data_IF_758021740532
#
_entry.id   IF_758021740532
#
_cell.length_a   1.000
_cell.length_b   1.000
_cell.length_c   1.000
_cell.angle_alpha   90.00
_cell.angle_beta   90.00
_cell.angle_gamma   90.00
#
_symmetry.space_group_name_H-M   'P 1'
#
loop_
_entity.id
_entity.type
_entity.pdbx_description
1 polymer ?
#
# COMPACT_ATOMS: atom_id res chain seq x y z
N UNK A 1 -34.81 -8.95 32.06
CA UNK A 1 -33.34 -7.89 32.32
C UNK A 1 -32.12 -9.28 31.86
N UNK A 2 -32.08 -10.21 32.44
CA UNK A 2 -30.53 -11.04 32.64
C UNK A 2 -30.40 -11.35 31.05
N UNK A 3 -32.02 -12.00 30.42
CA UNK A 3 -31.50 -12.29 28.82
C UNK A 3 -30.89 -11.63 28.15
N UNK A 4 -31.81 -10.97 28.22
CA UNK A 4 -30.81 -9.60 27.11
C UNK A 4 -29.55 -9.33 27.31
N UNK A 5 -29.06 -9.21 28.00
CA UNK A 5 -27.60 -8.86 29.00
C UNK A 5 -26.81 -10.55 28.59
N UNK A 6 -27.48 -11.70 28.73
CA UNK A 6 -26.53 -12.46 28.37
C UNK A 6 -26.32 -13.09 26.51
N UNK A 7 -27.79 -12.83 25.68
CA UNK A 7 -27.76 -12.57 24.44
C UNK A 7 -26.84 -11.55 24.15
N UNK A 8 -26.72 -10.79 24.70
CA UNK A 8 -25.66 -9.32 24.20
C UNK A 8 -23.79 -9.74 24.62
N UNK A 9 -23.89 -10.49 25.44
CA UNK A 9 -22.51 -11.32 25.82
C UNK A 9 -22.03 -12.31 25.04
N UNK A 10 -23.01 -13.21 24.49
CA UNK A 10 -23.04 -14.44 23.58
C UNK A 10 -22.81 -13.68 22.33
N UNK A 11 -23.28 -12.72 21.99
CA UNK A 11 -22.88 -11.81 19.96
C UNK A 11 -21.78 -11.51 20.38
N UNK A 12 -21.47 -10.71 21.16
CA UNK A 12 -19.82 -10.16 21.71
C UNK A 12 -18.68 -11.43 21.48
N UNK A 13 -19.38 -12.41 22.24
CA UNK A 13 -18.43 -13.74 22.35
C UNK A 13 -18.26 -14.02 20.97
N UNK A 14 -19.34 -14.32 20.33
CA UNK A 14 -19.44 -14.95 18.62
C UNK A 14 -18.24 -14.15 18.04
N UNK A 15 -18.73 -12.71 18.30
CA UNK A 15 -17.55 -11.87 17.29
C UNK A 15 -16.59 -12.16 17.39
N UNK A 16 -16.20 -12.08 18.60
CA UNK A 16 -14.32 -12.72 19.04
C UNK A 16 -14.17 -13.48 18.98
N UNK A 17 -14.84 -14.80 18.69
CA UNK A 17 -14.39 -15.99 18.54
C UNK A 17 -14.31 -16.42 16.56
N UNK A 18 -15.08 -15.65 16.07
CA UNK A 18 -15.42 -15.39 14.62
C UNK A 18 -14.12 -14.62 13.70
N UNK A 19 -14.01 -13.58 14.99
CA UNK A 19 -12.62 -12.81 14.25
C UNK A 19 -11.24 -13.23 14.36
N UNK A 20 -10.92 -14.12 15.73
CA UNK A 20 -9.68 -14.54 16.04
C UNK A 20 -9.86 -16.07 14.36
N UNK A 21 -10.95 -16.55 14.54
CA UNK A 21 -10.99 -17.99 13.49
C UNK A 21 -10.49 -17.50 11.93
N UNK A 22 -11.14 -16.01 11.73
CA UNK A 22 -10.76 -15.21 10.70
C UNK A 22 -9.30 -14.91 10.28
N UNK A 23 -8.76 -14.97 11.55
CA UNK A 23 -7.12 -13.81 11.49
C UNK A 23 -6.18 -15.36 11.66
N UNK A 24 -6.78 -16.66 12.45
CA UNK A 24 -5.93 -17.99 11.96
C UNK A 24 -6.16 -18.01 10.35
N UNK A 25 -7.43 -18.40 9.89
CA UNK A 25 -7.59 -18.78 8.36
C UNK A 25 -6.50 -17.82 7.50
N UNK A 26 -6.47 -16.33 7.64
CA UNK A 26 -5.83 -15.25 6.81
C UNK A 26 -4.47 -15.35 7.11
N UNK A 27 -3.48 -15.81 8.62
CA UNK A 27 -2.44 -16.38 8.25
C UNK A 27 -2.41 -17.43 7.80
N UNK A 28 -2.86 -18.65 7.66
CA UNK A 28 -2.36 -19.81 7.32
C UNK A 28 -2.74 -19.73 5.76
N UNK A 29 -3.23 -18.84 5.09
CA UNK A 29 -3.48 -18.50 3.82
C UNK A 29 -1.98 -18.21 3.27
N UNK A 30 -1.73 -16.64 3.95
CA UNK A 30 -0.25 -16.00 3.53
C UNK A 30 0.55 -17.48 3.82
N UNK A 31 1.13 -17.94 4.63
CA UNK A 31 1.99 -19.06 4.57
C UNK A 31 2.26 -20.08 3.62
N UNK A 32 0.76 -20.11 2.98
CA UNK A 32 0.58 -21.54 2.13
C UNK A 32 0.79 -20.24 0.97
N UNK A 33 0.79 -19.16 0.88
CA UNK A 33 1.01 -18.29 -0.58
C UNK A 33 2.85 -18.28 -0.53
N UNK A 34 3.21 -18.26 0.72
CA UNK A 34 4.75 -17.73 0.77
C UNK A 34 5.59 -19.19 0.19
N UNK A 35 4.64 -20.31 0.49
CA UNK A 35 5.68 -21.39 0.72
C UNK A 35 5.24 -22.18 -0.99
N UNK A 36 4.31 -21.16 -1.57
CA UNK A 36 4.05 -22.08 -3.25
C UNK A 36 5.18 -20.83 -3.87
N UNK A 37 5.33 -20.17 -3.60
CA UNK A 37 6.08 -18.85 -4.11
C UNK A 37 7.24 -19.63 -5.16
N UNK A 38 8.04 -20.35 -4.65
CA UNK A 38 8.95 -21.04 -5.38
C UNK A 38 8.43 -21.26 -6.82
N UNK A 39 7.18 -21.76 -6.91
CA UNK A 39 6.61 -22.26 -8.23
C UNK A 39 6.78 -20.83 -9.26
N UNK A 40 6.60 -19.67 -8.55
CA UNK A 40 6.18 -18.73 -9.00
C UNK A 40 7.30 -17.88 -9.50
N UNK A 41 8.42 -18.20 -9.25
CA UNK A 41 9.63 -17.71 -9.49
C UNK A 41 10.20 -18.64 -11.00
N UNK A 42 9.28 -19.52 -11.35
CA UNK A 42 9.77 -20.80 -12.13
C UNK A 42 8.65 -20.28 -13.06
N UNK A 43 7.50 -19.30 -13.12
CA UNK A 43 6.80 -18.62 -13.84
C UNK A 43 6.79 -17.91 -14.12
N UNK A 44 7.83 -16.75 -14.60
CA UNK A 44 8.06 -15.07 -14.08
C UNK A 44 7.20 -14.35 -15.03
N UNK A 45 6.77 -14.98 -16.23
CA UNK A 45 5.85 -14.34 -17.24
C UNK A 45 4.86 -14.24 -16.40
N UNK A 46 4.13 -14.46 -15.67
CA UNK A 46 2.88 -14.38 -14.89
C UNK A 46 3.28 -13.43 -13.72
N UNK A 47 4.53 -13.62 -13.59
CA UNK A 47 4.44 -12.59 -12.45
C UNK A 47 4.92 -11.02 -13.27
N UNK A 48 5.47 -10.94 -14.45
CA UNK A 48 5.78 -9.91 -15.19
C UNK A 48 3.79 -8.88 -15.66
N UNK A 49 3.02 -10.00 -15.92
CA UNK A 49 1.80 -9.52 -16.15
C UNK A 49 1.20 -8.99 -15.18
N UNK A 50 1.35 -9.23 -13.61
CA UNK A 50 0.78 -8.84 -12.31
C UNK A 50 1.78 -7.36 -12.22
N UNK A 51 2.54 -7.45 -12.18
CA UNK A 51 3.28 -6.03 -12.15
C UNK A 51 2.86 -5.07 -13.18
N UNK A 52 2.14 -5.54 -14.35
CA UNK A 52 1.72 -4.51 -15.54
C UNK A 52 0.33 -4.22 -15.04
N UNK A 53 -0.63 -5.22 -14.45
CA UNK A 53 -1.87 -4.92 -14.04
C UNK A 53 -2.10 -3.74 -12.87
N UNK A 54 -1.10 -4.30 -11.63
CA UNK A 54 -1.13 -3.54 -10.52
C UNK A 54 -0.41 -2.49 -10.57
N UNK A 55 1.09 -2.34 -10.95
CA UNK A 55 1.85 -1.24 -11.00
C UNK A 55 1.35 -0.34 -12.22
N UNK A 56 1.65 -0.27 -13.38
CA UNK A 56 1.39 0.42 -14.64
C UNK A 56 0.17 0.77 -14.59
N UNK A 57 -0.69 0.11 -14.62
CA UNK A 57 -2.37 0.85 -14.74
C UNK A 57 -2.68 1.78 -13.23
N UNK A 58 -1.66 1.82 -12.65
CA UNK A 58 -1.78 2.40 -11.38
C UNK A 58 -0.76 3.90 -11.60
N UNK A 59 -0.14 3.77 -12.70
CA UNK A 59 1.06 4.82 -12.87
C UNK A 59 0.42 6.64 -12.81
N UNK A 60 -1.05 6.01 -13.51
CA UNK A 60 -1.60 7.80 -13.80
C UNK A 60 -2.11 8.37 -12.40
N UNK A 61 -2.72 7.60 -11.69
CA UNK A 61 -3.28 8.16 -10.53
C UNK A 61 -2.08 7.93 -9.64
N UNK A 62 -0.89 7.56 -9.33
CA UNK A 62 0.41 8.26 -8.68
C UNK A 62 1.10 8.80 -8.74
N UNK A 63 1.54 9.24 -9.97
CA UNK A 63 1.83 10.80 -10.89
C UNK A 63 1.61 11.88 -10.59
N UNK A 64 0.01 12.02 -10.67
CA UNK A 64 -0.96 12.92 -10.99
C UNK A 64 -0.97 13.47 -9.44
N UNK A 65 -1.67 12.46 -8.35
CA UNK A 65 -1.71 12.66 -6.71
C UNK A 65 -0.16 12.85 -6.30
N UNK A 66 0.55 12.48 -6.42
CA UNK A 66 1.92 12.70 -5.70
C UNK A 66 2.78 14.42 -6.48
N UNK A 67 2.09 14.93 -8.11
CA UNK A 67 2.54 16.46 -8.61
C UNK A 67 1.80 16.75 -7.60
N UNK A 68 0.87 16.93 -6.98
CA UNK A 68 -0.56 17.74 -6.07
C UNK A 68 -0.30 17.68 -4.67
N UNK A 69 0.00 16.31 -4.30
CA UNK A 69 0.62 16.76 -2.91
C UNK A 69 2.09 17.66 -2.70
N UNK A 70 2.88 17.47 -3.55
CA UNK A 70 4.26 17.81 -3.84
C UNK A 70 3.83 19.13 -3.39
N UNK A 71 2.95 19.92 -4.77
CA UNK A 71 2.51 21.19 -4.91
C UNK A 71 1.99 21.91 -3.88
N UNK A 72 0.91 21.33 -2.67
CA UNK A 72 0.57 21.64 -1.87
C UNK A 72 1.81 21.36 -0.53
N UNK A 73 2.75 20.57 -0.12
CA UNK A 73 3.77 20.67 0.56
C UNK A 73 4.41 21.64 0.09
N UNK A 74 4.83 22.09 -1.19
CA UNK A 74 5.57 23.48 -1.70
C UNK A 74 4.94 24.85 -1.09
N UNK A 75 3.40 24.81 -0.99
CA UNK A 75 3.31 26.17 -1.04
C UNK A 75 3.09 26.39 1.16
N UNK A 76 2.59 25.60 1.40
CA UNK A 76 2.46 24.76 3.29
C UNK A 76 3.48 25.33 3.56
N UNK A 77 4.62 24.57 3.03
CA UNK A 77 6.14 24.48 3.38
C UNK A 77 6.86 26.06 3.52
N UNK A 78 6.52 26.15 2.70
CA UNK A 78 7.18 27.85 2.04
C UNK A 78 6.09 29.03 3.29
N UNK A 79 5.02 28.73 3.12
CA UNK A 79 4.51 29.72 4.29
C UNK A 79 5.04 29.51 5.28
N UNK A 80 5.42 28.01 6.39
CA UNK A 80 5.62 27.82 7.40
C UNK A 80 7.75 28.35 7.52
N UNK A 81 7.81 27.67 6.38
CA UNK A 81 9.43 28.52 6.48
C UNK A 81 9.50 30.26 6.46
N UNK A 82 9.10 30.80 6.03
CA UNK A 82 8.87 31.99 5.79
C UNK A 82 8.62 32.94 7.47
N UNK A 83 7.94 32.23 7.91
CA UNK A 83 7.25 32.71 9.44
C UNK A 83 8.81 32.39 10.45
N UNK A 84 9.90 31.73 9.97
CA UNK A 84 10.97 31.16 10.56
C UNK A 84 12.00 32.08 10.21
N UNK A 85 11.89 32.64 9.16
CA UNK A 85 13.19 33.54 8.29
C UNK A 85 13.79 31.70 7.15
N UNK A 86 13.50 30.80 7.11
CA UNK A 86 14.30 29.46 6.54
C UNK A 86 13.45 29.00 5.60
N UNK A 87 13.35 29.97 4.27
CA UNK A 87 12.68 30.01 3.67
C UNK A 87 13.49 28.51 2.10
N UNK A 88 14.71 28.69 2.66
CA UNK A 88 15.72 28.03 1.68
C UNK A 88 15.64 26.71 1.60
N UNK A 89 15.56 26.25 3.01
CA UNK A 89 15.14 25.07 3.57
C UNK A 89 13.81 24.20 2.94
N UNK A 90 13.44 24.92 2.01
CA UNK A 90 11.93 24.30 1.68
C UNK A 90 12.05 23.02 0.81
N UNK A 91 13.48 22.98 -0.22
CA UNK A 91 13.65 21.58 -0.64
C UNK A 91 13.99 21.01 0.17
N UNK A 92 14.79 20.82 1.26
CA UNK A 92 14.65 20.03 2.31
C UNK A 92 13.13 19.37 3.19
N UNK A 93 12.69 19.88 3.23
CA UNK A 93 11.38 19.76 3.87
C UNK A 93 10.23 19.01 3.07
N UNK A 94 10.07 19.09 1.73
CA UNK A 94 9.27 18.55 0.94
C UNK A 94 9.95 17.32 0.63
N UNK A 95 11.18 17.08 0.51
CA UNK A 95 11.80 15.86 0.07
C UNK A 95 12.00 14.67 1.36
N UNK A 96 12.35 15.52 2.34
CA UNK A 96 12.06 14.48 3.41
C UNK A 96 10.73 13.98 4.34
N UNK A 97 9.68 15.01 3.98
CA UNK A 97 8.71 14.57 4.11
C UNK A 97 7.38 13.80 3.60
N UNK A 98 8.11 13.74 1.90
CA UNK A 98 7.71 12.51 1.04
C UNK A 98 8.58 11.69 0.95
N UNK A 99 10.11 11.39 1.39
CA UNK A 99 10.33 9.90 0.82
C UNK A 99 10.64 8.77 2.22
N UNK A 100 10.59 10.06 3.38
CA UNK A 100 10.52 9.36 4.54
C UNK A 100 8.87 8.96 4.75
N UNK A 101 8.00 9.51 5.01
CA UNK A 101 6.60 9.21 4.98
C UNK A 101 5.27 9.53 4.39
N UNK A 102 5.34 10.61 3.62
CA UNK A 102 4.02 10.58 2.73
C UNK A 102 3.99 9.94 1.21
N UNK A 103 5.37 9.93 1.17
CA UNK A 103 5.75 8.41 -0.62
C UNK A 103 5.13 7.73 -0.19
N UNK A 104 5.45 6.64 0.68
CA UNK A 104 4.94 5.30 0.90
C UNK A 104 3.70 5.11 1.65
N UNK A 105 3.29 5.98 2.32
CA UNK A 105 2.24 5.67 2.73
C UNK A 105 1.00 6.40 1.73
N UNK A 106 0.63 7.55 1.31
CA UNK A 106 -0.11 8.06 0.39
C UNK A 106 -0.40 7.08 -0.72
N UNK A 107 1.01 6.13 -1.53
CA UNK A 107 0.99 5.82 -2.83
C UNK A 107 0.33 4.02 -1.49
N UNK A 108 0.81 3.63 -1.26
CA UNK A 108 -0.32 2.52 -0.40
C UNK A 108 -1.31 2.75 -0.44
N UNK A 109 -1.88 4.14 0.43
CA UNK A 109 -3.48 4.35 0.01
C UNK A 109 -3.80 4.33 -0.90
N UNK A 110 -3.50 4.94 -2.28
CA UNK A 110 -3.79 4.85 -3.57
C UNK A 110 -3.90 3.42 -4.05
N UNK A 111 -2.66 2.61 -3.60
CA UNK A 111 -2.64 1.20 -4.62
C UNK A 111 -3.31 0.53 -3.79
N UNK A 112 -3.54 0.48 -2.54
CA UNK A 112 -4.47 0.23 -1.98
C UNK A 112 -6.45 -0.23 -2.26
N UNK A 113 -6.61 1.10 -2.53
CA UNK A 113 -7.87 1.54 -3.01
C UNK A 113 -7.93 1.38 -4.79
N UNK A 114 -7.31 1.15 -5.16
CA UNK A 114 -7.30 1.17 -7.32
C UNK A 114 -6.38 -0.88 -7.06
N UNK A 115 -5.43 -0.76 -6.91
CA UNK A 115 -4.72 -2.24 -7.15
C UNK A 115 -5.49 -3.55 -6.39
N UNK A 116 -5.55 -3.24 -4.80
CA UNK A 116 -6.02 -4.28 -3.59
C UNK A 116 -7.31 -4.63 -4.56
N UNK A 117 -8.38 -3.35 -4.74
CA UNK A 117 -10.13 -3.87 -4.71
C UNK A 117 -9.93 -4.73 -6.03
N UNK A 118 -8.82 -4.20 -7.73
CA UNK A 118 -8.79 -4.80 -8.87
C UNK A 118 -8.60 -6.48 -8.42
N UNK A 119 -7.52 -6.58 -7.35
CA UNK A 119 -7.37 -8.20 -6.83
C UNK A 119 -7.73 -8.82 -6.23
N UNK A 120 -8.53 -7.84 -5.27
CA UNK A 120 -10.22 -8.65 -4.79
C UNK A 120 -11.05 -9.24 -5.44
N UNK A 121 -11.57 -8.09 -6.24
CA UNK A 121 -12.40 -8.45 -7.18
C UNK A 121 -12.56 -9.12 -8.36
N UNK A 122 -10.96 -9.40 -8.72
CA UNK A 122 -10.83 -10.73 -9.97
C UNK A 122 -10.85 -12.22 -8.61
N UNK A 123 -10.29 -12.10 -8.10
CA UNK A 123 -10.38 -13.51 -6.99
C UNK A 123 -11.66 -13.41 -7.07
N UNK A 124 -12.67 -12.67 -6.23
CA UNK A 124 -13.95 -12.90 -6.27
C UNK A 124 -14.64 -13.38 -7.20
N UNK A 125 -14.63 -13.14 -8.20
CA UNK A 125 -15.13 -13.17 -9.68
C UNK A 125 -15.00 -14.78 -9.78
N UNK A 126 -13.55 -15.10 -9.86
CA UNK A 126 -12.95 -16.27 -10.47
C UNK A 126 -13.78 -17.60 -8.97
N UNK A 127 -14.17 -17.03 -7.93
CA UNK A 127 -14.64 -17.70 -6.83
C UNK A 127 -16.20 -17.97 -7.17
N UNK A 128 -16.93 -17.09 -7.75
CA UNK A 128 -18.13 -16.65 -7.84
C UNK A 128 -18.20 -17.60 -9.00
N UNK A 129 -17.41 -17.55 -10.13
CA UNK A 129 -17.51 -18.51 -11.63
C UNK A 129 -17.29 -19.86 -11.69
N UNK A 130 -16.67 -20.09 -10.03
CA UNK A 130 -16.32 -21.27 -10.12
C UNK A 130 -15.27 -21.95 -10.58
N UNK A 131 -14.02 -20.68 -11.11
CA UNK A 131 -13.02 -21.09 -11.86
C UNK A 131 -12.01 -21.72 -10.81
N UNK A 132 -11.56 -21.31 -9.77
CA UNK A 132 -10.67 -21.62 -8.46
C UNK A 132 -11.41 -23.18 -8.12
N UNK A 133 -12.48 -23.71 -8.24
CA UNK A 133 -13.36 -25.38 -8.00
C UNK A 133 -12.83 -25.99 -8.91
N UNK A 134 -12.92 -25.60 -10.57
CA UNK A 134 -12.72 -26.14 -11.83
C UNK A 134 -11.38 -26.77 -12.04
N UNK A 135 -9.99 -25.35 -10.94
CA UNK A 135 -8.40 -25.68 -11.32
C UNK A 135 -8.14 -26.82 -10.24
N UNK A 136 -8.78 -27.15 -8.99
CA UNK A 136 -9.02 -28.19 -7.84
C UNK A 136 -8.88 -29.42 -8.36
N UNK A 137 -10.37 -29.16 -9.37
CA UNK A 137 -10.88 -30.47 -10.18
C UNK A 137 -9.69 -30.99 -11.13
N UNK A 138 -9.06 -30.27 -11.67
CA UNK A 138 -7.93 -30.41 -12.64
C UNK A 138 -6.60 -30.79 -12.20
N UNK A 139 -6.68 -30.88 -10.51
CA UNK A 139 -5.24 -31.56 -9.85
C UNK A 139 -4.78 -29.88 -10.15
N UNK A 140 -5.37 -28.39 -10.19
CA UNK A 140 -3.97 -27.31 -10.41
C UNK A 140 -4.23 -26.39 -9.79
N UNK A 141 -3.19 -26.47 -8.29
CA UNK A 141 -3.11 -25.98 -7.63
C UNK A 141 -3.50 -24.38 -7.67
N UNK A 142 -4.68 -23.50 -7.17
CA UNK A 142 -4.70 -22.38 -7.34
C UNK A 142 -4.24 -21.31 -6.30
N UNK A 143 -3.73 -21.74 -5.19
CA UNK A 143 -2.51 -20.46 -4.76
C UNK A 143 -1.26 -20.59 -5.58
N UNK A 144 -1.22 -21.78 -6.05
CA UNK A 144 0.50 -21.41 -6.54
C UNK A 144 0.22 -21.12 -8.34
N UNK A 145 -0.92 -20.82 -8.88
CA UNK A 145 -1.34 -20.41 -10.17
C UNK A 145 -1.70 -18.95 -10.50
N UNK A 146 -2.79 -18.65 -9.12
CA UNK A 146 -3.34 -17.74 -9.37
C UNK A 146 -3.35 -16.65 -8.31
N UNK A 147 -2.93 -16.93 -6.66
CA UNK A 147 -2.40 -16.29 -5.50
C UNK A 147 -0.85 -15.95 -6.02
N UNK A 148 0.11 -16.66 -5.52
CA UNK A 148 1.99 -16.54 -5.64
C UNK A 148 1.89 -15.05 -6.55
N UNK A 149 1.92 -15.24 -8.16
CA UNK A 149 2.21 -14.77 -8.82
C UNK A 149 1.58 -13.16 -8.90
N UNK A 150 0.39 -12.73 -8.62
CA UNK A 150 -0.30 -12.51 -8.06
C UNK A 150 0.20 -11.08 -6.80
N UNK A 151 0.69 -12.05 -5.63
CA UNK A 151 1.28 -11.67 -4.81
C UNK A 151 2.64 -11.02 -4.93
N UNK A 152 3.32 -11.44 -5.58
CA UNK A 152 4.80 -10.91 -5.76
C UNK A 152 4.79 -9.95 -6.71
N UNK A 153 3.81 -9.59 -8.09
CA UNK A 153 3.51 -8.72 -8.93
C UNK A 153 3.42 -7.55 -7.94
N UNK A 154 2.43 -7.69 -7.79
CA UNK A 154 2.16 -6.46 -6.17
C UNK A 154 2.92 -5.95 -5.75
N UNK A 155 3.58 -6.70 -4.58
CA UNK A 155 4.91 -6.26 -3.69
C UNK A 155 5.96 -5.48 -4.54
N UNK A 156 6.30 -5.91 -5.75
CA UNK A 156 7.25 -5.70 -6.00
C UNK A 156 7.03 -4.28 -6.84
N UNK A 157 5.67 -4.29 -7.28
CA UNK A 157 5.41 -2.88 -7.76
C UNK A 157 4.95 -1.43 -6.86
N UNK A 158 4.80 -1.94 -5.46
CA UNK A 158 4.72 -0.66 -4.65
C UNK A 158 5.69 -0.10 -4.23
N UNK A 159 7.28 -0.48 -4.15
CA UNK A 159 7.66 0.32 -3.82
C UNK A 159 8.30 1.20 -4.78
N UNK A 160 8.05 0.65 -6.44
CA UNK A 160 8.68 1.13 -7.33
C UNK A 160 7.35 2.68 -7.55
N UNK A 161 6.17 2.37 -7.26
CA UNK A 161 5.23 3.57 -7.38
C UNK A 161 5.12 5.02 -6.21
N UNK A 162 5.73 3.91 -5.13
CA UNK A 162 6.15 4.87 -3.90
C UNK A 162 7.46 5.64 -4.30
N UNK A 163 8.60 5.02 -5.22
CA UNK A 163 9.39 6.01 -5.61
C UNK A 163 9.14 7.17 -6.53
N UNK A 164 8.21 6.51 -7.77
CA UNK A 164 7.19 7.30 -8.81
C UNK A 164 7.05 8.57 -7.57
N UNK A 165 6.08 8.29 -6.73
CA UNK A 165 5.09 9.36 -6.14
C UNK A 165 6.27 10.33 -5.45
N UNK A 166 6.83 9.90 -4.64
CA UNK A 166 8.26 10.38 -4.04
C UNK A 166 8.78 12.04 -4.90
N UNK A 167 9.46 11.48 -6.11
CA UNK A 167 9.57 11.71 -7.38
C UNK A 167 8.97 12.86 -8.07
N UNK A 168 7.30 12.51 -8.13
CA UNK A 168 7.02 13.43 -8.60
C UNK A 168 6.29 14.81 -7.56
N UNK A 169 6.49 14.40 -6.85
CA UNK A 169 6.08 15.24 -5.28
C UNK A 169 7.08 16.20 -5.07
N UNK A 170 8.46 15.46 -5.34
CA UNK A 170 9.60 16.91 -5.00
C UNK A 170 9.61 18.03 -5.93
N UNK A 171 9.46 17.51 -7.55
CA UNK A 171 8.87 17.57 -8.82
C UNK A 171 7.83 19.01 -8.38
N UNK A 172 6.89 18.63 -8.07
CA UNK A 172 5.44 19.59 -7.49
C UNK A 172 6.10 19.94 -6.55
N UNK A 173 6.27 20.23 -5.63
CA UNK A 173 6.88 20.86 -4.40
C UNK A 173 8.31 21.91 -5.03
N UNK A 174 9.18 21.73 -6.61
CA UNK A 174 9.81 22.48 -6.86
C UNK A 174 8.88 23.53 -7.78
N UNK A 175 8.01 22.89 -8.62
CA UNK A 175 7.34 23.77 -9.24
C UNK A 175 6.43 25.46 -8.65
N UNK A 176 6.07 25.10 -7.30
CA UNK A 176 5.03 25.31 -6.70
C UNK A 176 6.64 26.50 -5.96
N UNK A 177 7.72 26.22 -5.16
CA UNK A 177 8.72 26.30 -4.39
C UNK A 177 9.49 27.62 -5.57
N UNK A 178 9.91 26.95 -6.61
CA UNK A 178 10.76 27.86 -7.23
C UNK A 178 10.52 28.68 -8.43
N UNK A 179 9.40 28.02 -9.42
CA UNK A 179 8.85 28.39 -10.58
C UNK A 179 8.10 29.77 -10.16
N UNK A 180 6.54 29.47 -8.91
CA UNK A 180 5.65 30.51 -9.03
C UNK A 180 6.37 31.04 -7.68
N UNK A 181 6.51 30.69 -6.58
CA UNK A 181 7.02 31.60 -5.67
C UNK A 181 8.37 32.53 -5.46
N UNK A 182 9.58 31.53 -6.49
CA UNK A 182 10.76 32.08 -6.49
C UNK A 182 11.87 31.74 -5.42
N UNK A 183 11.86 31.21 -4.54
CA UNK A 183 12.69 30.86 -3.80
C UNK A 183 13.89 30.25 -4.87
N UNK A 184 15.16 30.53 -4.33
CA UNK A 184 16.56 30.51 -5.10
C UNK A 184 16.47 28.87 -5.63
N UNK A 185 16.84 28.14 -6.55
CA UNK A 185 16.91 27.05 -7.13
C UNK A 185 18.34 26.10 -6.79
N UNK A 186 19.15 26.99 -6.77
CA UNK A 186 20.17 26.11 -5.98
C UNK A 186 20.12 25.73 -4.72
N UNK A 187 19.64 27.28 -3.98
CA UNK A 187 19.83 26.59 -2.61
C UNK A 187 18.60 25.25 -2.62
N UNK A 188 17.49 25.44 -3.13
CA UNK A 188 16.48 24.42 -3.09
C UNK A 188 16.84 22.57 -3.21
N UNK A 189 17.66 22.94 -4.13
CA UNK A 189 18.69 21.28 -4.80
C UNK A 189 19.48 21.18 -3.57
N UNK A 190 20.99 21.65 -3.70
CA UNK A 190 21.91 21.92 -2.89
C UNK A 190 21.90 21.65 -1.15
N UNK A 191 20.13 22.27 -0.56
CA UNK A 191 20.29 21.83 0.83
C UNK A 191 19.66 20.67 0.88
N UNK A 192 18.81 20.37 -0.19
CA UNK A 192 17.94 18.76 -0.28
C UNK A 192 18.93 18.12 -0.60
N UNK A 193 20.37 18.07 -1.52
CA UNK A 193 21.18 17.03 -1.54
C UNK A 193 22.13 16.63 0.12
N UNK A 194 22.15 17.93 0.34
CA UNK A 194 23.20 17.67 1.54
C UNK A 194 22.28 17.30 3.18
N UNK A 195 21.14 17.61 2.90
CA UNK A 195 20.13 16.97 4.10
C UNK A 195 19.43 15.40 3.89
N UNK A 196 19.38 14.80 2.70
CA UNK A 196 18.82 13.55 2.47
C UNK A 196 19.87 12.61 2.81
N UNK A 197 19.98 11.56 3.52
CA UNK A 197 20.74 10.66 3.55
C UNK A 197 20.47 9.41 2.93
N UNK A 198 21.18 8.21 1.92
CA UNK A 198 20.53 7.36 1.42
C UNK A 198 20.06 6.27 2.32
N UNK A 199 20.63 6.14 3.00
CA UNK A 199 20.38 4.76 3.94
C UNK A 199 19.38 5.08 5.21
N UNK A 200 19.42 6.37 5.74
CA UNK A 200 18.61 7.02 6.64
C UNK A 200 16.90 6.68 5.93
N UNK A 201 17.03 7.62 5.10
CA UNK A 201 15.85 8.03 4.43
C UNK A 201 14.84 7.44 3.43
N UNK A 202 15.61 7.11 2.21
CA UNK A 202 15.63 6.53 0.92
C UNK A 202 15.06 4.95 1.55
N UNK A 203 16.19 4.39 1.71
CA UNK A 203 15.77 2.81 2.54
C UNK A 203 14.96 2.31 3.26
N UNK A 204 14.70 3.05 4.23
CA UNK A 204 13.49 3.79 5.02
C UNK A 204 12.25 3.72 4.39
N UNK A 205 12.40 4.47 3.56
CA UNK A 205 10.97 4.56 2.56
C UNK A 205 11.27 3.39 1.83
N UNK A 206 11.80 2.87 1.17
CA UNK A 206 11.47 1.42 0.43
C UNK A 206 11.08 0.13 1.42
N UNK A 207 11.56 0.67 2.34
CA UNK A 207 11.58 -0.80 3.36
C UNK A 207 10.23 -0.80 4.05
N UNK A 208 9.24 0.20 4.15
CA UNK A 208 7.86 0.73 4.35
C UNK A 208 7.11 0.32 3.43
N UNK A 209 7.58 0.74 2.05
CA UNK A 209 7.12 0.41 1.11
C UNK A 209 6.53 -0.85 0.62
N UNK A 210 7.52 -1.91 0.58
CA UNK A 210 7.52 -3.18 1.11
C UNK A 210 6.67 -3.87 2.13
N UNK A 211 6.88 -3.27 3.39
CA UNK A 211 5.67 -3.99 4.06
C UNK A 211 4.55 -3.79 3.65
N UNK A 212 3.83 -2.45 3.23
CA UNK A 212 2.51 -1.99 3.01
C UNK A 212 2.48 -2.85 1.78
N UNK A 213 3.16 -3.39 0.73
CA UNK A 213 2.97 -4.06 -0.21
C UNK A 213 2.34 -4.87 0.08
N UNK A 214 3.67 -5.98 1.17
CA UNK A 214 3.04 -7.29 1.85
C UNK A 214 1.51 -7.19 2.37
N UNK A 215 1.37 -5.97 3.36
CA UNK A 215 0.39 -6.10 4.17
C UNK A 215 -1.18 -5.87 3.27
N UNK A 216 -1.36 -4.82 2.15
CA UNK A 216 -2.28 -4.57 1.36
C UNK A 216 -2.73 -5.76 0.42
N UNK A 217 -1.49 -6.41 -0.11
CA UNK A 217 -1.75 -7.48 -1.01
C UNK A 217 -2.35 -8.64 -0.64
N UNK A 218 -1.34 -8.90 0.63
CA UNK A 218 -2.13 -10.39 1.53
C UNK A 218 -3.40 -9.91 2.12
N UNK A 219 -4.02 -8.60 2.66
CA UNK A 219 -5.76 -8.40 2.46
C UNK A 219 -6.37 -8.84 1.40
N UNK A 220 -5.89 -8.00 0.41
CA UNK A 220 -7.02 -7.80 -0.83
C UNK A 220 -6.97 -9.75 -1.47
N UNK A 221 -5.77 -10.33 -1.48
CA UNK A 221 -5.85 -12.05 -1.72
C UNK A 221 -6.59 -12.74 -0.77
N UNK A 222 -6.54 -12.77 0.53
CA UNK A 222 -7.31 -13.13 0.96
C UNK A 222 -8.70 -12.85 1.14
N UNK A 223 -9.21 -11.79 1.28
CA UNK A 223 -10.65 -10.97 1.01
C UNK A 223 -11.42 -11.41 -0.66
N UNK A 224 -10.77 -11.44 -1.31
CA UNK A 224 -10.59 -11.91 -2.58
C UNK A 224 -11.27 -13.48 -2.40
N UNK A 225 -10.35 -14.46 -1.92
CA UNK A 225 -10.24 -15.86 -1.45
C UNK A 225 -11.41 -15.97 -0.80
N UNK A 226 -11.90 -15.39 -0.14
CA UNK A 226 -12.60 -15.86 1.05
C UNK A 226 -13.93 -15.01 1.11
N UNK A 227 -14.34 -14.07 -0.21
CA UNK A 227 -15.31 -13.73 -0.67
C UNK A 227 -16.85 -14.92 -0.37
N UNK A 228 -18.20 -14.58 -0.38
CA UNK A 228 -19.25 -15.17 -0.79
C UNK A 228 -19.14 -14.74 -2.13
N UNK A 229 -19.52 -16.18 -2.98
CA UNK A 229 -19.55 -16.31 -4.30
C UNK A 229 -20.71 -15.98 -4.78
N UNK A 230 -20.88 -14.79 -4.79
CA UNK A 230 -21.72 -14.07 -5.21
C UNK A 230 -21.47 -12.56 -5.80
N UNK A 231 -22.56 -11.43 -6.81
CA UNK A 231 -22.05 -10.05 -7.10
C UNK A 231 -21.77 -9.21 -5.58
N UNK A 232 -22.67 -9.81 -4.50
CA UNK A 232 -22.80 -8.58 -3.50
C UNK A 232 -21.83 -8.62 -2.76
N UNK A 233 -21.12 -10.37 -2.46
CA UNK A 233 -20.32 -10.68 -1.73
C UNK A 233 -18.54 -10.30 -1.98
N UNK A 234 -18.63 -10.47 -3.83
CA UNK A 234 -17.00 -9.71 -4.12
C UNK A 234 -17.43 -8.15 -3.96
N UNK A 235 -18.11 -7.49 -4.09
CA UNK A 235 -18.48 -6.10 -4.06
C UNK A 235 -18.43 -5.42 -2.09
N UNK A 236 -18.37 -6.68 -1.06
CA UNK A 236 -18.49 -6.28 -0.20
C UNK A 236 -17.28 -6.39 0.15
N UNK A 237 -16.81 -7.64 -0.21
CA UNK A 237 -14.66 -8.26 -0.70
C UNK A 237 -14.06 -6.58 -0.61
N UNK A 238 -14.14 -6.18 -1.73
CA UNK A 238 -13.80 -5.14 -2.60
C UNK A 238 -13.41 -4.04 -1.25
N UNK A 239 -14.86 -3.46 -0.69
CA UNK A 239 -15.09 -2.23 0.02
C UNK A 239 -14.43 -2.79 1.73
N UNK A 240 -14.34 -4.25 1.88
CA UNK A 240 -13.45 -4.43 3.05
C UNK A 240 -12.07 -4.29 2.86
N UNK A 241 -11.79 -4.94 1.66
CA UNK A 241 -10.03 -4.49 1.17
C UNK A 241 -9.74 -3.40 1.91
N UNK A 242 -10.25 -2.22 0.95
CA UNK A 242 -9.65 -1.03 1.14
C UNK A 242 -9.76 -0.24 2.45
N UNK A 243 -10.95 -0.45 3.41
CA UNK A 243 -10.73 -0.26 4.65
C UNK A 243 -9.52 -1.06 5.74
N UNK A 244 -10.11 -2.35 5.32
CA UNK A 244 -8.64 -2.79 6.34
C UNK A 244 -7.43 -2.56 6.01
N UNK A 245 -7.19 -2.67 4.64
CA UNK A 245 -5.75 -1.98 3.91
C UNK A 245 -5.46 -0.61 4.44
N UNK A 246 -6.51 0.26 4.74
CA UNK A 246 -5.82 1.61 4.87
C UNK A 246 -5.81 1.47 6.62
N UNK A 247 -6.35 0.77 7.09
CA UNK A 247 -6.34 0.64 8.82
C UNK A 247 -4.82 -0.01 8.95
N UNK A 248 -4.49 -0.68 8.26
CA UNK A 248 -3.28 -1.77 8.22
C UNK A 248 -1.76 -0.93 8.09
N UNK A 249 -2.28 -0.14 6.90
CA UNK A 249 -1.14 0.75 6.30
C UNK A 249 -0.98 1.47 7.81
N UNK A 250 -2.00 2.68 7.95
CA UNK A 250 -1.79 3.28 9.31
C UNK A 250 -1.07 2.96 10.35
N UNK A 251 -1.37 1.80 10.76
CA UNK A 251 -1.22 1.28 11.89
C UNK A 251 0.51 0.75 11.80
N UNK A 252 0.49 0.24 10.89
CA UNK A 252 2.07 -0.70 10.00
C UNK A 252 2.94 1.08 10.30
N UNK A 253 2.24 2.36 9.64
CA UNK A 253 3.70 3.23 9.54
C UNK A 253 3.95 4.04 11.27
N UNK A 254 2.58 3.65 11.93
CA UNK A 254 3.08 4.50 12.94
C UNK A 254 3.96 3.72 13.70
N UNK A 255 4.37 1.75 13.61
CA UNK A 255 4.83 1.20 14.51
C UNK A 255 6.16 1.51 13.62
N UNK A 256 6.60 1.09 12.51
CA UNK A 256 7.43 1.47 11.58
C UNK A 256 8.21 2.89 12.06
N UNK A 257 7.51 3.88 11.70
CA UNK A 257 8.34 4.98 12.13
C UNK A 257 9.06 4.92 13.59
N UNK A 258 8.32 4.56 14.52
CA UNK A 258 8.61 4.62 15.93
C UNK A 258 10.03 3.17 16.37
N UNK A 259 9.83 2.14 15.69
CA UNK A 259 11.15 1.76 15.40
C UNK A 259 12.61 2.04 14.88
N UNK A 260 11.87 2.62 13.83
CA UNK A 260 13.31 3.46 13.00
C UNK A 260 13.79 4.36 13.87
N UNK A 261 13.01 5.74 14.06
CA UNK A 261 13.30 6.36 14.59
C UNK A 261 13.80 6.44 16.39
N UNK A 262 13.04 5.48 17.14
CA UNK A 262 13.60 5.47 18.64
C UNK A 262 15.08 4.66 18.26
N UNK A 263 15.96 4.46 17.78
CA UNK A 263 17.50 4.55 17.50
C UNK A 263 18.20 5.61 18.11
N UNK A 264 18.09 6.58 18.53
CA UNK A 264 18.63 8.05 18.63
C UNK A 264 18.26 8.24 20.37
#
# INVERSE_FOLDING_TARGET
MMEFAQAGLRRIGRRVIDSIWRMGTATRFFVLTLLHSGQSFSRFHLTIREIFSAGVLSLIIILVSGLFVGMVLGLQGYETLQTYGSEEALGVLVSLSLVRELGPVVAALLFASRAGSAITAEIGLMRATEQIAAMEMMAVDPIARVVAPRFWGAVISMPLLAALFSAMGIFGGYLVGVVLIGVDEGSFWSQMQAAVDFREDILNGVIKSVVFGVAVTAIALFEGYDAPPTAEGVSRATTRTVVTSSLAILGLDFILTAFMFSGV
#
